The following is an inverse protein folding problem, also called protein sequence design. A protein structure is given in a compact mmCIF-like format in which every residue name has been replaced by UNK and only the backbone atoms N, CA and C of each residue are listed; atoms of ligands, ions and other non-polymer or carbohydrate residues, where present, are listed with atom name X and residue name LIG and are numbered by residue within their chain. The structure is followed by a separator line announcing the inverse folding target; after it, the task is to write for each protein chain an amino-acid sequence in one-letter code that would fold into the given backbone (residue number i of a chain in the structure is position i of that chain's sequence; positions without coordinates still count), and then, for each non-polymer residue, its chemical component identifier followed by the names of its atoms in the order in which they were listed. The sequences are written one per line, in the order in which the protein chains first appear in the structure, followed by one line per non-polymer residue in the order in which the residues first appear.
data_IF_151659275005
#
_entry.id   IF_151659275005
#
_cell.length_a   1.000
_cell.length_b   1.000
_cell.length_c   1.000
_cell.angle_alpha   90.00
_cell.angle_beta   90.00
_cell.angle_gamma   90.00
#
_symmetry.space_group_name_H-M   'P 1'
#
loop_
_entity.id
_entity.type
_entity.pdbx_description
1 polymer ?
#
# COMPACT_ATOMS: atom_id res chain seq x y z
N UNK A 1 -6.02 -20.07 19.63
CA UNK A 1 -5.60 -20.36 18.04
C UNK A 1 -4.48 -19.25 17.87
N UNK A 2 -3.67 -19.56 17.25
CA UNK A 2 -2.90 -18.77 16.60
C UNK A 2 -3.39 -18.01 15.21
N UNK A 3 -2.88 -16.75 15.29
CA UNK A 3 -3.75 -16.27 13.78
C UNK A 3 -3.16 -16.37 12.85
N UNK A 4 -3.65 -16.15 11.65
CA UNK A 4 -2.60 -16.36 10.48
C UNK A 4 -1.77 -15.10 10.09
N UNK A 5 -2.82 -13.90 10.25
CA UNK A 5 -2.34 -12.81 10.11
C UNK A 5 -2.74 -11.54 11.16
N UNK A 6 -1.79 -10.73 11.67
CA UNK A 6 -2.19 -9.65 12.22
C UNK A 6 -3.17 -8.25 11.87
N UNK A 7 -2.66 -7.69 10.85
CA UNK A 7 -3.30 -6.88 9.92
C UNK A 7 -3.19 -6.79 8.75
N UNK A 8 -4.63 -6.84 7.82
CA UNK A 8 -4.45 -6.21 6.93
C UNK A 8 -4.00 -4.48 6.45
N UNK A 9 -3.49 -4.07 5.71
CA UNK A 9 -3.22 -2.67 5.64
C UNK A 9 -3.54 -2.41 4.00
N UNK A 10 -3.37 -1.01 3.77
CA UNK A 10 -3.62 -0.02 2.95
C UNK A 10 -2.66 0.67 2.31
N UNK A 11 -1.48 0.86 2.06
CA UNK A 11 -0.59 2.18 1.81
C UNK A 11 -0.43 3.10 0.66
N UNK A 12 -0.22 4.25 0.32
CA UNK A 12 -0.13 4.97 -0.84
C UNK A 12 0.11 6.35 -0.54
N UNK A 13 -0.21 7.11 -1.45
CA UNK A 13 -0.66 8.33 -1.53
C UNK A 13 -2.04 8.67 -0.22
N UNK A 14 -0.91 9.75 1.18
CA UNK A 14 -1.77 9.96 2.07
C UNK A 14 -2.67 11.54 2.18
N UNK A 15 -3.36 12.34 2.93
CA UNK A 15 -3.93 13.22 2.87
C UNK A 15 -2.76 14.56 2.87
N UNK A 16 -1.71 13.65 3.69
CA UNK A 16 -0.45 14.92 3.87
C UNK A 16 0.23 14.66 2.82
N UNK A 17 0.42 15.20 1.94
CA UNK A 17 1.56 15.35 0.79
C UNK A 17 2.77 15.63 1.15
N UNK A 18 3.47 15.10 0.71
CA UNK A 18 4.96 15.83 1.01
C UNK A 18 6.00 14.77 0.26
N UNK A 19 6.56 15.46 -0.78
CA UNK A 19 8.18 14.64 -1.36
C UNK A 19 8.64 13.88 -0.17
N UNK A 20 9.74 12.75 -1.15
CA UNK A 20 10.48 12.03 -0.10
C UNK A 20 12.07 12.98 0.34
N UNK A 21 11.56 14.51 0.38
CA UNK A 21 12.37 15.71 0.70
C UNK A 21 11.88 16.31 1.68
N UNK A 22 10.49 16.19 2.69
CA UNK A 22 9.61 16.37 3.11
C UNK A 22 9.28 17.68 2.79
N UNK A 23 8.92 18.12 1.62
CA UNK A 23 8.89 18.94 0.54
C UNK A 23 6.90 18.78 0.77
N UNK A 24 6.39 19.90 1.50
CA UNK A 24 4.52 20.12 1.51
C UNK A 24 3.99 19.55 0.39
N UNK A 25 3.21 19.01 -0.15
CA UNK A 25 2.09 19.38 -1.18
C UNK A 25 2.24 18.72 -2.62
N UNK A 26 1.61 18.72 -4.11
CA UNK A 26 1.75 18.09 -4.87
C UNK A 26 3.26 19.23 -5.80
N UNK A 27 4.25 18.33 -6.12
CA UNK A 27 5.10 18.95 -7.24
C UNK A 27 4.96 18.07 -8.32
N UNK A 28 3.84 18.04 -9.21
CA UNK A 28 3.78 17.44 -10.82
C UNK A 28 4.38 15.84 -10.23
N UNK A 29 4.25 15.35 -11.53
CA UNK A 29 4.28 14.10 -12.02
C UNK A 29 5.62 13.57 -12.08
N UNK A 30 6.53 12.58 -11.86
CA UNK A 30 8.16 12.35 -11.87
C UNK A 30 8.62 12.49 -10.58
N UNK A 31 8.11 13.12 -9.62
CA UNK A 31 8.56 12.90 -8.23
C UNK A 31 8.35 12.05 -7.16
N UNK A 32 8.57 11.39 -6.43
CA UNK A 32 8.29 10.77 -5.19
C UNK A 32 8.04 11.24 -3.91
N UNK A 33 7.16 10.20 -3.71
CA UNK A 33 6.37 11.23 -2.55
C UNK A 33 6.23 9.85 -1.07
N UNK A 34 6.01 10.52 -0.33
CA UNK A 34 6.40 9.87 0.75
C UNK A 34 5.15 9.05 0.73
N UNK A 35 4.63 7.35 1.42
CA UNK A 35 3.86 6.55 1.26
C UNK A 35 3.43 6.88 2.55
N UNK A 36 1.89 6.84 3.05
CA UNK A 36 1.25 6.72 4.32
C UNK A 36 0.18 5.40 4.18
N UNK A 37 0.02 4.72 5.35
CA UNK A 37 -1.37 4.06 6.10
C UNK A 37 -2.28 5.08 5.58
N UNK A 38 -3.01 4.03 4.50
CA UNK A 38 -4.41 5.12 4.27
C UNK A 38 -5.58 4.59 4.78
N UNK A 39 -5.55 2.76 5.39
CA UNK A 39 -6.54 2.25 5.73
C UNK A 39 -5.92 0.74 6.59
N UNK A 40 -6.59 0.20 7.59
CA UNK A 40 -6.12 -0.84 8.26
C UNK A 40 -7.32 -1.77 8.64
N UNK A 41 -7.51 -3.03 8.37
CA UNK A 41 -7.89 -4.25 9.11
C UNK A 41 -7.37 -4.87 10.37
N UNK A 42 -7.35 -4.81 11.37
CA UNK A 42 -8.24 -4.22 12.43
C UNK A 42 -8.19 -2.72 12.01
N UNK A 43 -9.65 -1.74 12.39
CA UNK A 43 -9.32 -0.53 12.74
C UNK A 43 -8.69 -0.27 13.92
N UNK A 44 -7.38 1.20 13.93
CA UNK A 44 -6.49 1.71 14.52
C UNK A 44 -7.22 1.92 16.00
N UNK A 45 -8.32 2.37 16.36
CA UNK A 45 -8.89 1.99 17.58
C UNK A 45 -9.11 0.65 18.23
N UNK A 46 -8.98 -0.03 17.88
CA UNK A 46 -8.84 -1.10 18.32
C UNK A 46 -7.67 -2.16 19.78
N UNK A 47 -8.44 -2.39 20.65
CA UNK A 47 -7.40 -2.51 21.72
C UNK A 47 -6.74 -4.08 21.60
N UNK A 48 -6.73 -4.84 21.59
CA UNK A 48 -5.95 -6.22 21.71
C UNK A 48 -4.79 -6.53 20.63
N UNK A 49 -4.88 -5.20 19.71
CA UNK A 49 -3.54 -5.22 18.57
C UNK A 49 -2.48 -4.25 19.15
N UNK A 50 -1.11 -4.09 18.88
CA UNK A 50 -0.74 -3.01 18.72
C UNK A 50 -0.65 -1.99 17.28
N UNK A 51 -0.50 -1.03 16.91
CA UNK A 51 -0.63 -0.31 15.84
C UNK A 51 0.79 -1.16 14.90
N UNK A 52 0.64 -1.00 13.79
CA UNK A 52 1.72 -1.09 13.01
C UNK A 52 2.32 -0.56 13.04
N UNK A 53 3.78 -1.43 12.75
CA UNK A 53 4.96 -0.49 12.51
C UNK A 53 4.97 0.83 11.47
N UNK A 54 5.25 2.17 12.72
CA UNK A 54 5.13 2.87 11.96
C UNK A 54 6.07 3.34 10.71
N UNK A 55 6.67 2.64 10.45
CA UNK A 55 7.89 2.83 8.85
C UNK A 55 7.24 1.64 8.16
N UNK A 56 5.85 0.60 8.27
CA UNK A 56 5.32 0.23 7.36
C UNK A 56 5.50 0.27 6.35
N UNK A 57 4.87 1.52 6.14
CA UNK A 57 4.54 2.29 4.69
C UNK A 57 5.10 2.77 3.74
N UNK A 58 6.69 2.69 4.40
CA UNK A 58 7.92 3.23 3.20
C UNK A 58 8.96 1.97 3.16
N UNK A 59 8.29 0.68 4.34
CA UNK A 59 9.04 -0.73 4.04
C UNK A 59 8.24 -1.45 2.84
N UNK A 60 6.74 -0.93 2.92
CA UNK A 60 6.47 -1.42 1.42
C UNK A 60 6.07 -1.07 -0.02
N UNK A 61 6.08 0.20 0.14
CA UNK A 61 6.61 1.08 -0.98
C UNK A 61 8.13 1.73 -0.91
N UNK A 62 9.32 0.95 -0.70
CA UNK A 62 10.97 1.42 -0.65
C UNK A 62 10.91 2.62 -1.58
N UNK A 63 10.57 2.97 -2.85
CA UNK A 63 10.98 3.41 -4.01
C UNK A 63 9.79 5.06 -3.24
N UNK A 64 9.37 5.35 -2.92
CA UNK A 64 8.03 6.35 -3.00
C UNK A 64 6.83 5.72 -3.60
N UNK A 65 5.99 6.76 -3.87
CA UNK A 65 5.02 6.94 -4.63
C UNK A 65 5.61 8.10 -5.63
N UNK A 66 4.68 7.37 -6.58
CA UNK A 66 4.55 8.35 -8.02
C UNK A 66 3.47 8.79 -8.33
N UNK A 67 3.23 9.88 -8.70
CA UNK A 67 1.67 10.22 -9.89
C UNK A 67 2.01 9.70 -11.47
N UNK A 68 0.81 9.22 -11.69
CA UNK A 68 0.54 8.75 -13.43
C UNK A 68 -0.50 9.58 -13.87
N UNK A 69 -0.43 9.72 -15.18
CA UNK A 69 -1.42 9.88 -15.96
C UNK A 69 -2.33 8.94 -16.03
N UNK A 70 -2.25 7.87 -16.10
CA UNK A 70 -2.59 6.27 -16.57
C UNK A 70 -2.43 5.43 -15.78
N UNK A 71 -4.15 4.55 -15.22
CA UNK A 71 -3.37 3.20 -14.32
C UNK A 71 -3.07 2.27 -15.47
N UNK A 72 -3.89 0.81 -15.27
CA UNK A 72 -3.13 -0.02 -15.39
C UNK A 72 -3.19 -0.18 -17.20
N UNK A 73 -2.15 -0.84 -17.87
CA UNK A 73 -2.13 -0.69 -19.28
C UNK A 73 -1.51 -2.04 -19.88
N UNK A 74 -2.24 -3.27 -20.04
CA UNK A 74 -1.71 -4.18 -20.61
C UNK A 74 -0.63 -4.00 -21.64
N UNK A 75 -0.36 -2.90 -22.34
CA UNK A 75 1.10 -3.07 -23.30
C UNK A 75 2.28 -2.46 -22.42
N UNK A 76 1.94 -2.10 -21.05
CA UNK A 76 3.38 -1.89 -19.76
C UNK A 76 3.34 -2.76 -19.12
N UNK A 77 4.14 -3.32 -18.80
CA UNK A 77 4.29 -4.15 -17.51
C UNK A 77 4.65 -3.68 -16.85
N UNK A 78 5.12 -2.13 -16.87
CA UNK A 78 5.38 -1.27 -15.35
C UNK A 78 4.22 -1.04 -14.34
N UNK A 79 3.35 -1.18 -15.34
CA UNK A 79 1.64 -0.48 -14.82
C UNK A 79 1.45 -1.95 -13.92
N UNK A 80 1.79 -3.58 -14.28
CA UNK A 80 1.41 -4.70 -14.00
C UNK A 80 1.62 -4.62 -12.15
N UNK A 81 0.67 -4.93 -11.45
CA UNK A 81 0.34 -5.00 -10.14
C UNK A 81 1.81 -6.06 -9.70
N UNK A 82 2.88 -6.23 -8.51
CA UNK A 82 3.57 -6.86 -8.13
C UNK A 82 3.24 -7.21 -7.21
N UNK A 83 3.79 -8.70 -7.03
CA UNK A 83 3.49 -9.36 -5.56
C UNK A 83 5.13 -9.30 -5.09
N UNK A 84 5.28 -9.26 -3.78
CA UNK A 84 6.50 -9.56 -2.93
C UNK A 84 6.21 -9.61 -1.81
N UNK A 85 7.13 -10.31 -1.00
CA UNK A 85 7.52 -11.00 0.16
C UNK A 85 8.24 -9.53 0.64
N UNK A 86 8.32 -9.10 1.90
CA UNK A 86 8.90 -8.05 3.38
C UNK A 86 9.16 -8.82 4.33
N UNK A 87 10.42 -8.76 5.00
CA UNK A 87 10.23 -9.30 6.02
C UNK A 87 11.27 -7.84 6.77
N UNK A 88 10.27 -8.02 8.08
CA UNK A 88 10.52 -6.49 9.35
C UNK A 88 11.08 -6.95 10.23
N UNK A 89 11.89 -6.95 10.84
CA UNK A 89 12.48 -7.15 12.33
C UNK A 89 12.05 -6.24 13.32
N UNK A 90 11.22 -6.59 14.50
CA UNK A 90 11.61 -6.07 15.77
C UNK A 90 12.15 -5.68 16.62
N UNK A 91 12.05 -4.90 17.73
CA UNK A 91 13.25 -4.64 18.41
C UNK A 91 14.02 -5.24 19.87
N UNK A 92 13.11 -6.78 19.63
CA UNK A 92 12.97 -7.79 20.53
C UNK A 92 14.01 -8.79 19.49
N UNK A 93 14.10 -8.50 18.26
CA UNK A 93 14.76 -9.30 17.16
C UNK A 93 14.23 -10.91 16.87
N UNK A 94 12.92 -10.70 17.10
CA UNK A 94 11.44 -10.94 16.41
C UNK A 94 11.09 -10.61 14.81
N UNK A 95 10.56 -11.23 14.32
CA UNK A 95 10.06 -11.38 12.86
C UNK A 95 8.81 -11.24 12.17
N UNK A 96 8.49 -10.18 11.77
CA UNK A 96 7.45 -9.95 11.28
C UNK A 96 7.59 -10.04 9.56
N UNK A 97 6.61 -10.90 9.17
CA UNK A 97 6.66 -11.51 7.72
C UNK A 97 5.72 -10.75 7.21
N UNK A 98 5.32 -9.80 5.74
CA UNK A 98 4.46 -9.28 5.38
C UNK A 98 4.58 -10.12 3.99
N UNK A 99 3.13 -10.07 3.32
CA UNK A 99 3.10 -10.02 1.74
C UNK A 99 2.38 -9.21 1.21
N UNK A 100 2.78 -8.14 0.28
CA UNK A 100 2.62 -7.34 -0.50
C UNK A 100 1.87 -7.31 -1.75
N UNK A 101 1.45 -6.46 -2.34
CA UNK A 101 1.33 -6.45 -3.87
C UNK A 101 0.55 -4.74 -3.79
N UNK A 102 1.71 -4.15 -4.42
CA UNK A 102 1.62 -3.21 -5.15
C UNK A 102 1.06 -2.93 -6.31
N UNK A 103 0.21 -1.84 -6.81
CA UNK A 103 -0.51 -1.41 -8.11
C UNK A 103 -1.30 -0.22 -7.97
N UNK A 104 -1.16 0.14 -9.36
CA UNK A 104 -1.70 1.45 -9.47
C UNK A 104 -3.56 1.57 -9.74
N UNK A 105 -3.69 2.78 -8.61
CA UNK A 105 -5.14 2.80 -8.21
C UNK A 105 -5.09 4.25 -8.52
N UNK A 106 -6.69 4.73 -8.76
CA UNK A 106 -6.89 6.22 -8.74
C UNK A 106 -6.11 7.16 -7.16
N UNK A 107 -6.28 8.34 -7.91
CA UNK A 107 -5.75 8.92 -6.46
C UNK A 107 -7.48 9.34 -5.97
N UNK A 108 -7.52 9.68 -4.51
CA UNK A 108 -8.54 10.12 -4.07
C UNK A 108 -8.50 11.39 -4.20
N UNK A 109 -10.18 10.98 -4.57
CA UNK A 109 -11.23 12.58 -4.83
C UNK A 109 -10.61 13.73 -3.82
N UNK A 110 -11.08 13.08 -2.90
CA UNK A 110 -10.71 14.42 -1.90
C UNK A 110 -9.17 15.22 -1.65
N UNK A 111 -8.10 14.30 -2.44
CA UNK A 111 -6.88 14.39 -2.07
C UNK A 111 -6.37 15.37 -3.12
N UNK A 112 -7.42 14.68 -4.39
CA UNK A 112 -7.40 15.45 -5.95
C UNK A 112 -7.64 16.96 -5.09
N UNK A 113 -8.66 17.12 -5.18
CA UNK A 113 -9.52 18.86 -4.91
C UNK A 113 -8.50 19.48 -4.25
N UNK A 114 -7.86 18.33 -2.17
CA UNK A 114 -7.46 19.57 -1.89
C UNK A 114 -5.87 19.92 -2.17
N UNK A 115 -5.63 18.74 -3.30
CA UNK A 115 -3.79 19.69 -4.23
C UNK A 115 -3.69 19.75 -5.38
N UNK A 116 -4.94 20.25 -6.31
CA UNK A 116 -5.25 20.83 -7.44
C UNK A 116 -4.78 19.51 -8.92
N UNK A 117 -4.68 17.71 -7.89
CA UNK A 117 -3.82 17.09 -8.18
C UNK A 117 -4.51 17.17 -10.23
N UNK A 118 -4.13 16.92 -11.50
CA UNK A 118 -5.03 16.37 -12.86
C UNK A 118 -5.82 15.40 -12.57
N UNK A 119 -7.49 15.35 -12.71
CA UNK A 119 -8.63 14.82 -12.72
C UNK A 119 -7.98 13.08 -13.50
N UNK A 120 -8.41 12.04 -12.94
CA UNK A 120 -7.53 11.30 -13.75
C UNK A 120 -6.43 10.74 -13.74
N UNK A 121 -6.00 11.23 -12.47
CA UNK A 121 -4.29 11.01 -11.91
C UNK A 121 -4.78 9.31 -11.13
N UNK A 122 -3.68 8.65 -11.20
CA UNK A 122 -3.28 7.80 -10.68
C UNK A 122 -2.01 7.70 -9.55
N UNK A 123 -1.66 6.58 -8.69
CA UNK A 123 -0.63 6.47 -7.54
C UNK A 123 -0.68 5.03 -7.70
N UNK A 124 0.83 4.43 -7.24
CA UNK A 124 1.27 3.62 -6.65
C UNK A 124 0.16 3.41 -5.34
N UNK A 125 -0.46 1.84 -5.41
CA UNK A 125 -0.79 1.58 -3.79
C UNK A 125 -0.29 0.36 -3.11
N UNK A 126 -0.45 0.21 -2.23
CA UNK A 126 -0.18 -1.06 -1.78
C UNK A 126 -0.78 -1.94 -0.72
N UNK A 127 -1.89 -3.15 -1.19
CA UNK A 127 -2.39 -3.79 -0.13
C UNK A 127 -1.57 -4.89 0.72
N UNK A 128 -1.07 -4.90 1.54
CA UNK A 128 -0.64 -5.97 2.56
C UNK A 128 -1.11 -6.54 3.86
N UNK A 129 -0.73 -8.07 3.47
CA UNK A 129 -0.94 -9.16 5.07
C UNK A 129 -0.01 -9.17 6.08
N UNK A 130 0.12 -8.66 7.25
CA UNK A 130 1.38 -8.52 8.31
C UNK A 130 1.08 -9.98 9.07
N UNK A 131 2.08 -10.72 9.38
CA UNK A 131 2.01 -11.77 10.04
C UNK A 131 2.88 -12.24 11.01
N UNK A 132 3.10 -12.65 12.29
CA UNK A 132 4.50 -12.97 12.71
C UNK A 132 4.44 -14.80 12.51
N UNK A 133 3.71 -15.39 11.76
CA UNK A 133 3.60 -16.67 10.68
C UNK A 133 4.25 -16.56 9.85
N UNK A 134 5.66 -17.24 9.06
CA UNK A 134 5.91 -17.25 8.05
C UNK A 134 5.23 -17.95 6.86
N UNK A 135 4.27 -18.08 6.51
CA UNK A 135 3.40 -18.66 5.85
C UNK A 135 3.28 -17.87 4.02
N UNK A 136 3.93 -17.02 3.63
CA UNK A 136 4.40 -16.92 3.05
C UNK A 136 3.67 -16.95 1.64
N UNK A 137 3.50 -17.80 1.49
CA UNK A 137 2.89 -18.42 0.27
C UNK A 137 0.82 -18.47 0.14
N UNK A 138 0.79 -18.73 1.62
CA UNK A 138 -0.88 -19.02 2.11
C UNK A 138 -1.11 -17.40 1.86
N UNK A 139 -0.35 -16.35 2.51
CA UNK A 139 -0.73 -14.93 2.71
C UNK A 139 -1.02 -14.20 1.61
N UNK A 140 0.69 -14.58 0.60
CA UNK A 140 0.92 -14.31 -0.90
C UNK A 140 -0.49 -14.21 -1.76
N UNK A 141 -1.09 -15.67 -1.73
CA UNK A 141 -2.48 -16.50 -2.68
C UNK A 141 -3.54 -16.00 -1.91
N UNK A 142 -3.72 -15.86 -0.51
CA UNK A 142 -5.08 -15.22 -0.77
C UNK A 142 -4.73 -13.79 -0.88
N UNK A 143 -3.28 -13.03 -0.61
CA UNK A 143 -3.80 -11.46 -1.00
C UNK A 143 -3.75 -11.15 -2.13
N UNK A 144 -3.70 -12.36 -3.51
CA UNK A 144 -3.91 -12.19 -4.65
C UNK A 144 -5.38 -12.00 -5.28
N UNK A 145 -6.28 -13.53 -4.11
CA UNK A 145 -7.73 -13.43 -4.45
C UNK A 145 -8.30 -12.20 -3.82
N UNK A 146 -7.84 -11.34 -2.68
CA UNK A 146 -8.44 -9.58 -2.51
C UNK A 146 -8.29 -9.29 -3.67
N UNK A 147 -6.75 -9.14 -4.38
CA UNK A 147 -6.87 -7.69 -4.93
C UNK A 147 -7.67 -8.49 -6.44
N UNK A 148 -7.49 -9.59 -6.89
CA UNK A 148 -8.29 -9.88 -7.92
C UNK A 148 -9.79 -9.36 -7.81
N UNK A 149 -10.38 -9.65 -6.54
CA UNK A 149 -12.00 -9.74 -6.18
C UNK A 149 -12.47 -7.91 -5.94
N UNK A 150 -11.35 -7.09 -5.45
CA UNK A 150 -11.98 -6.20 -5.17
C UNK A 150 -11.07 -4.78 -6.08
N UNK A 151 -9.62 -5.33 -6.42
CA UNK A 151 -9.35 -4.01 -6.91
C UNK A 151 -8.84 -4.31 -8.98
N UNK A 152 -9.02 -5.50 -9.02
CA UNK A 152 -9.24 -5.69 -10.27
C UNK A 152 -10.34 -4.96 -11.53
N UNK A 153 -10.22 -4.86 -12.44
CA UNK A 153 -11.42 -3.95 -13.42
C UNK A 153 -12.13 -5.55 -13.46
N UNK A 154 -11.80 -6.80 -13.46
CA UNK A 154 -12.65 -8.00 -13.52
C UNK A 154 -13.31 -8.65 -12.46
N UNK A 155 -12.99 -7.53 -11.04
CA UNK A 155 -13.60 -7.73 -9.76
C UNK A 155 -14.76 -7.42 -9.75
N UNK A 156 -15.83 -8.05 -8.81
CA UNK A 156 -16.75 -7.45 -8.37
C UNK A 156 -16.76 -6.26 -7.74
N UNK A 157 -17.26 -5.11 -8.45
CA UNK A 157 -17.70 -3.33 -7.02
C UNK A 157 -18.71 -3.17 -6.83
#
# INVERSE_FOLDING_TARGET
MARIFEYFVMCGIGPEIRTLYEEKGFHGTGIMYLPSLLDQYPPSDHKLYSSPPPQLPTCVLPAGVAFYSSGFDSNDPSTFPRSYPIVLTDGDGSKIYVSCIAFRDPVSEDIAEAYHIPANSFADKCICLVSRSPSFNVLRTSLEEIFMLCFSSSGSR
#
